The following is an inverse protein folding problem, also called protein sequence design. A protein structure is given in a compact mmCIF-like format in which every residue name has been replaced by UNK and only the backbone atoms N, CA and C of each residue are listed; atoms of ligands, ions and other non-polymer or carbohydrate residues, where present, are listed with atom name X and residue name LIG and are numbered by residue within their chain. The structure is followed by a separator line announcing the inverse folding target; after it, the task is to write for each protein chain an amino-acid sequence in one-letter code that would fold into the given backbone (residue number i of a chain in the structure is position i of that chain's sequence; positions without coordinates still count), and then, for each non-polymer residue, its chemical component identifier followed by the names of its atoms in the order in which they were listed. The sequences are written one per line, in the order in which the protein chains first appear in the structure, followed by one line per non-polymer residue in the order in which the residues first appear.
data_IF_120280735440
#
_entry.id   IF_120280735440
#
_cell.length_a   1.000
_cell.length_b   1.000
_cell.length_c   1.000
_cell.angle_alpha   90.00
_cell.angle_beta   90.00
_cell.angle_gamma   90.00
#
_symmetry.space_group_name_H-M   'P 1'
#
loop_
_entity.id
_entity.type
_entity.pdbx_description
1 polymer ?
#
# COMPACT_ATOMS: atom_id res chain seq x y z
N UNK A 1 75.35 6.09 -18.42
CA UNK A 1 75.28 5.00 -18.01
C UNK A 1 74.57 5.04 -16.57
N UNK A 2 74.64 6.36 -15.32
CA UNK A 2 73.87 6.42 -14.34
C UNK A 2 72.97 6.57 -14.02
N UNK A 3 72.19 7.66 -15.09
CA UNK A 3 70.67 7.36 -15.28
C UNK A 3 69.74 6.62 -15.89
N UNK A 4 70.35 6.17 -16.76
CA UNK A 4 69.50 4.40 -17.39
C UNK A 4 69.43 3.45 -16.06
N UNK A 5 70.52 3.37 -14.85
CA UNK A 5 70.05 2.49 -13.92
C UNK A 5 68.93 3.28 -13.16
N UNK A 6 68.65 4.64 -13.41
CA UNK A 6 68.08 5.29 -12.29
C UNK A 6 66.64 4.95 -12.32
N UNK A 7 66.32 5.44 -13.93
CA UNK A 7 64.99 4.95 -14.54
C UNK A 7 64.66 3.75 -14.19
N UNK A 8 65.46 2.76 -14.61
CA UNK A 8 65.01 1.35 -14.50
C UNK A 8 64.48 0.94 -13.08
N UNK A 9 65.07 1.48 -12.25
CA UNK A 9 65.08 1.06 -10.81
C UNK A 9 63.61 2.26 -10.29
N UNK A 10 63.43 3.79 -10.83
CA UNK A 10 62.26 4.03 -10.58
C UNK A 10 61.16 3.71 -11.18
N UNK A 11 61.24 2.78 -12.39
CA UNK A 11 60.25 2.01 -13.42
C UNK A 11 59.89 0.89 -12.97
N UNK A 12 60.88 0.13 -12.24
CA UNK A 12 60.22 -1.03 -11.22
C UNK A 12 60.02 -0.78 -9.83
N UNK A 13 60.05 0.31 -9.54
CA UNK A 13 59.55 0.64 -8.22
C UNK A 13 57.83 0.72 -8.70
N UNK A 14 58.18 1.92 -9.61
CA UNK A 14 56.25 2.46 -10.29
C UNK A 14 55.28 1.09 -10.40
N UNK A 15 55.91 -0.10 -10.95
CA UNK A 15 55.45 -1.22 -11.16
C UNK A 15 55.01 -2.06 -9.62
N UNK A 16 55.95 -2.45 -9.17
CA UNK A 16 55.93 -2.68 -7.49
C UNK A 16 54.46 -1.90 -6.99
N UNK A 17 54.59 -1.17 -6.69
CA UNK A 17 53.46 0.16 -6.13
C UNK A 17 52.37 -0.02 -7.01
N UNK A 18 51.82 -0.43 -8.01
CA UNK A 18 50.93 -0.79 -8.90
C UNK A 18 50.06 -2.08 -8.40
N UNK A 19 50.93 -2.96 -8.57
CA UNK A 19 50.94 -4.38 -8.01
C UNK A 19 50.45 -4.67 -6.75
N UNK A 20 50.81 -3.80 -5.67
CA UNK A 20 50.20 -3.91 -4.48
C UNK A 20 49.06 -2.90 -4.28
N UNK A 21 48.42 -2.60 -5.07
CA UNK A 21 47.23 -1.40 -5.29
C UNK A 21 46.22 -2.44 -5.80
N UNK A 22 46.31 -3.47 -6.35
CA UNK A 22 45.92 -4.49 -7.23
C UNK A 22 45.25 -5.15 -6.16
N UNK A 23 45.55 -5.32 -4.48
CA UNK A 23 45.11 -6.72 -3.69
C UNK A 23 44.31 -6.82 -2.39
N UNK A 24 43.64 -5.15 -2.89
CA UNK A 24 42.50 -4.90 -1.65
C UNK A 24 41.17 -5.04 -2.37
N UNK A 25 40.66 -5.79 -2.76
CA UNK A 25 39.15 -6.25 -4.03
C UNK A 25 38.65 -7.10 -2.54
N UNK A 26 39.03 -7.03 -1.24
CA UNK A 26 37.66 -7.63 -0.62
C UNK A 26 36.71 -7.54 -0.62
N UNK A 27 35.77 -8.53 -1.67
CA UNK A 27 34.93 -8.22 -2.09
C UNK A 27 33.59 -8.72 -0.66
N UNK A 28 32.58 -8.26 -0.04
CA UNK A 28 32.27 -7.81 1.11
C UNK A 28 30.94 -8.83 0.85
N UNK A 29 31.44 -10.08 1.85
CA UNK A 29 30.00 -11.07 1.55
C UNK A 29 28.81 -10.71 2.28
N UNK A 30 28.12 -10.39 1.35
CA UNK A 30 26.77 -10.02 1.83
C UNK A 30 25.76 -11.71 1.80
N UNK A 31 25.67 -12.16 3.01
CA UNK A 31 24.86 -12.72 2.86
C UNK A 31 23.66 -12.10 3.37
N UNK A 32 23.00 -12.65 1.76
CA UNK A 32 21.40 -12.23 2.20
C UNK A 32 20.46 -13.51 2.54
N UNK A 33 20.07 -13.27 3.81
CA UNK A 33 19.40 -14.47 4.05
C UNK A 33 17.99 -14.74 3.74
N UNK A 34 18.22 -16.23 3.88
CA UNK A 34 16.99 -16.78 3.03
C UNK A 34 15.66 -16.77 3.62
N UNK A 35 14.93 -16.28 2.76
CA UNK A 35 13.60 -15.97 2.97
C UNK A 35 12.78 -17.04 3.83
N UNK A 36 12.20 -16.57 4.87
CA UNK A 36 11.07 -17.66 5.56
C UNK A 36 10.25 -18.44 4.84
N UNK A 37 9.98 -19.41 4.95
CA UNK A 37 8.56 -20.42 4.61
C UNK A 37 7.34 -19.77 5.29
N UNK A 38 6.64 -18.95 4.89
CA UNK A 38 5.79 -18.53 5.66
C UNK A 38 4.11 -19.44 4.76
N UNK A 39 3.19 -19.76 5.80
CA UNK A 39 2.10 -20.66 5.28
C UNK A 39 1.02 -19.88 5.00
N UNK A 40 1.38 -19.00 3.75
CA UNK A 40 0.34 -18.13 3.12
C UNK A 40 0.18 -18.64 1.79
N UNK A 41 -0.81 -18.09 0.66
CA UNK A 41 -1.28 -18.28 -0.50
C UNK A 41 -0.28 -17.33 -1.17
N UNK A 42 -0.34 -15.89 -0.45
CA UNK A 42 0.68 -14.88 -0.93
C UNK A 42 0.76 -14.27 0.12
N UNK A 43 2.32 -13.40 0.11
CA UNK A 43 2.50 -12.34 0.98
C UNK A 43 3.16 -11.58 0.56
N UNK A 44 3.73 -10.16 0.93
CA UNK A 44 4.67 -8.71 0.67
C UNK A 44 5.48 -8.88 2.32
N UNK A 45 6.21 -8.53 2.56
CA UNK A 45 7.14 -7.94 3.46
C UNK A 45 7.91 -6.30 2.93
N UNK A 46 7.63 -5.34 3.08
CA UNK A 46 7.99 -4.51 2.56
C UNK A 46 8.45 -3.41 3.71
N UNK A 47 9.76 -2.91 3.31
CA UNK A 47 10.33 -1.82 4.20
C UNK A 47 9.66 -0.70 4.35
N UNK A 48 9.10 0.19 4.89
CA UNK A 48 8.10 1.35 4.98
C UNK A 48 9.15 2.92 4.55
N UNK A 49 10.02 2.40 5.03
CA UNK A 49 10.84 3.98 4.69
C UNK A 49 11.41 3.73 2.92
N UNK A 50 12.14 2.77 2.65
CA UNK A 50 12.92 2.77 1.13
C UNK A 50 11.85 2.22 0.35
N UNK A 51 10.34 1.70 0.85
CA UNK A 51 9.37 1.12 -0.20
C UNK A 51 10.38 -0.70 -0.59
N UNK A 52 11.35 -1.04 -0.21
CA UNK A 52 12.04 -2.16 -1.25
C UNK A 52 11.50 -3.22 -0.43
N UNK A 53 11.00 -4.75 -1.22
CA UNK A 53 10.07 -5.50 -0.89
C UNK A 53 11.52 -6.67 -0.30
N UNK A 54 11.62 -6.83 1.21
CA UNK A 54 12.28 -7.56 2.01
C UNK A 54 11.81 -9.04 1.74
N UNK A 55 10.90 -9.31 1.28
CA UNK A 55 10.16 -10.77 1.29
C UNK A 55 8.60 -10.42 0.48
N UNK A 56 8.70 -11.53 -0.49
CA UNK A 56 7.00 -12.16 -1.04
C UNK A 56 7.17 -12.87 -1.93
N UNK A 57 6.01 -13.52 -1.74
CA UNK A 57 5.24 -14.84 -2.92
C UNK A 57 3.71 -14.57 -3.27
N UNK A 58 4.00 -15.39 -4.79
CA UNK A 58 2.99 -14.58 -5.69
C UNK A 58 2.43 -13.13 -5.48
N UNK A 59 2.90 -11.68 -5.16
CA UNK A 59 2.92 -10.38 -4.98
C UNK A 59 2.01 -9.86 -5.73
N UNK A 60 1.76 -10.74 -6.95
CA UNK A 60 1.08 -9.89 -7.99
C UNK A 60 -0.25 -10.57 -8.45
N UNK A 61 -0.06 -11.80 -7.82
CA UNK A 61 -1.81 -12.94 -8.43
C UNK A 61 -2.86 -12.16 -7.55
N UNK A 62 -4.05 -11.97 -8.38
CA UNK A 62 -5.32 -11.71 -8.15
C UNK A 62 -5.60 -12.16 -7.20
N UNK A 63 -6.18 -12.03 -6.22
CA UNK A 63 -7.05 -12.54 -5.11
C UNK A 63 -7.83 -11.48 -3.94
N UNK A 64 -8.92 -12.08 -3.88
CA UNK A 64 -10.23 -11.48 -3.16
C UNK A 64 -9.59 -10.73 -1.46
N UNK A 65 -9.79 -9.40 -1.35
CA UNK A 65 -9.07 -8.84 -0.52
C UNK A 65 -10.29 -8.91 1.17
N UNK A 66 -11.51 -9.61 0.56
CA UNK A 66 -12.65 -9.61 1.33
C UNK A 66 -12.53 -8.17 2.50
N UNK A 67 -12.55 -7.87 4.04
CA UNK A 67 -12.84 -7.37 4.80
C UNK A 67 -11.19 -6.09 4.48
N UNK A 68 -10.58 -6.31 3.87
CA UNK A 68 -9.40 -5.64 4.00
C UNK A 68 -9.86 -4.23 2.99
N UNK A 69 -10.46 -4.51 1.67
CA UNK A 69 -11.64 -3.33 1.14
C UNK A 69 -11.53 -1.94 2.11
N UNK A 70 -12.22 -2.38 3.21
CA UNK A 70 -11.93 -1.59 4.07
C UNK A 70 -11.07 -0.43 4.12
N UNK A 71 -9.83 -0.88 3.88
CA UNK A 71 -8.80 -0.14 4.41
C UNK A 71 -8.77 1.37 2.87
N UNK A 72 -9.53 0.81 1.87
CA UNK A 72 -9.51 1.79 0.72
C UNK A 72 -10.76 2.82 1.33
N UNK A 73 -11.55 2.21 1.72
CA UNK A 73 -13.16 2.89 2.18
C UNK A 73 -12.66 4.14 3.10
N UNK A 74 -11.49 3.62 4.32
CA UNK A 74 -11.01 4.54 5.43
C UNK A 74 -10.21 5.54 4.49
N UNK A 75 -9.69 5.30 3.46
CA UNK A 75 -8.70 5.86 2.47
C UNK A 75 -9.44 6.87 2.00
N UNK A 76 -10.42 6.36 0.94
CA UNK A 76 -10.99 8.05 0.60
C UNK A 76 -11.56 9.23 1.58
N UNK A 77 -12.59 8.48 2.66
CA UNK A 77 -12.85 9.20 3.63
C UNK A 77 -12.03 10.06 4.16
N UNK A 78 -10.46 9.53 4.73
CA UNK A 78 -9.53 10.15 5.06
C UNK A 78 -8.93 11.30 4.70
N UNK A 79 -9.07 10.97 2.86
CA UNK A 79 -8.75 12.09 1.57
C UNK A 79 -9.87 13.09 1.58
N UNK A 80 -10.75 12.87 1.80
CA UNK A 80 -11.90 13.54 1.96
C UNK A 80 -11.89 14.37 3.14
N UNK A 81 -12.01 13.96 3.62
CA UNK A 81 -11.59 15.10 5.33
C UNK A 81 -10.59 16.33 5.20
N UNK A 82 -9.23 15.52 4.32
CA UNK A 82 -8.36 16.50 4.46
C UNK A 82 -8.30 17.23 3.36
N UNK A 83 -9.33 17.04 1.85
CA UNK A 83 -9.72 18.23 1.06
C UNK A 83 -10.97 18.98 1.75
N UNK A 84 -11.43 19.01 2.89
CA UNK A 84 -11.96 19.94 3.58
C UNK A 84 -13.30 19.33 2.91
N UNK A 85 -13.75 18.31 2.01
CA UNK A 85 -14.91 17.54 1.75
C UNK A 85 -16.15 16.86 2.81
N UNK A 86 -15.37 16.59 3.98
CA UNK A 86 -15.94 15.90 4.53
C UNK A 86 -15.36 16.31 6.36
N UNK A 87 -16.17 16.09 7.41
CA UNK A 87 -15.57 16.47 8.51
C UNK A 87 -15.57 14.88 10.00
N UNK A 88 -14.91 14.99 10.79
CA UNK A 88 -14.87 14.04 11.70
C UNK A 88 -16.47 13.73 12.64
N UNK A 89 -16.79 15.37 11.96
CA UNK A 89 -17.92 15.80 13.37
C UNK A 89 -18.73 15.51 12.35
N UNK A 90 -19.30 15.14 11.24
CA UNK A 90 -20.19 15.18 10.32
C UNK A 90 -21.65 14.30 10.98
N UNK A 91 -22.34 14.61 10.59
CA UNK A 91 -23.73 13.39 11.48
C UNK A 91 -24.02 12.55 10.64
N UNK A 92 -23.94 11.50 11.13
CA UNK A 92 -24.11 10.55 9.89
C UNK A 92 -25.31 9.76 10.10
N UNK A 93 -26.73 9.94 9.52
CA UNK A 93 -28.12 9.34 9.52
C UNK A 93 -27.81 7.68 8.91
N UNK A 94 -28.01 6.89 10.11
CA UNK A 94 -27.80 5.49 10.01
C UNK A 94 -29.41 4.85 8.92
N UNK A 95 -29.26 4.52 7.95
CA UNK A 95 -30.27 4.50 6.79
C UNK A 95 -30.52 2.27 7.47
N UNK A 96 -31.71 2.23 6.95
CA UNK A 96 -32.25 0.76 7.27
C UNK A 96 -31.69 -0.44 6.60
N UNK A 97 -30.62 0.17 5.21
CA UNK A 97 -30.12 -0.62 4.03
C UNK A 97 -28.37 -0.72 5.30
N UNK A 98 -27.83 0.01 5.60
CA UNK A 98 -26.66 0.13 6.38
C UNK A 98 -26.64 -0.83 7.59
N UNK A 99 -28.08 -0.53 8.48
CA UNK A 99 -28.20 -1.47 9.82
C UNK A 99 -28.72 -2.82 9.51
N UNK A 100 -29.42 -3.38 8.01
CA UNK A 100 -29.47 -4.91 7.51
C UNK A 100 -28.18 -5.17 7.30
N UNK A 101 -27.07 -4.69 6.83
CA UNK A 101 -25.80 -5.02 6.45
C UNK A 101 -25.76 -7.03 6.67
N UNK A 102 -25.36 -7.87 6.46
CA UNK A 102 -24.66 -9.17 7.49
C UNK A 102 -23.22 -9.24 7.72
N UNK A 103 -22.60 -10.26 8.53
CA UNK A 103 -21.43 -10.31 8.90
C UNK A 103 -20.90 -9.50 10.08
N UNK A 104 -19.84 -8.40 10.35
CA UNK A 104 -19.30 -8.11 11.06
C UNK A 104 -19.91 -6.78 11.25
N UNK A 105 -20.35 -6.50 12.75
CA UNK A 105 -20.91 -5.37 12.72
C UNK A 105 -20.27 -4.50 13.57
N UNK A 106 -20.57 -3.14 13.61
CA UNK A 106 -20.61 -1.90 14.44
C UNK A 106 -21.76 -2.22 15.75
N UNK A 107 -22.62 -2.03 15.19
CA UNK A 107 -23.96 -2.54 15.77
C UNK A 107 -25.24 -0.62 16.11
N UNK A 108 -24.60 -0.23 14.59
CA UNK A 108 -25.09 1.11 14.30
C UNK A 108 -26.84 0.59 14.52
N UNK A 109 -27.69 1.59 15.46
CA UNK A 109 -28.70 1.69 15.22
C UNK A 109 -30.25 2.56 13.73
N UNK A 110 -30.39 2.09 13.06
CA UNK A 110 -31.53 2.68 11.90
C UNK A 110 -31.95 3.94 12.59
N UNK A 111 -31.95 4.90 11.54
CA UNK A 111 -32.30 6.07 12.30
C UNK A 111 -31.72 7.22 13.13
N UNK A 112 -31.09 6.48 13.53
CA UNK A 112 -30.05 7.45 14.37
C UNK A 112 -29.22 8.02 13.83
N UNK A 113 -28.55 9.09 14.59
CA UNK A 113 -27.74 10.13 14.02
C UNK A 113 -26.33 9.50 14.60
N UNK A 114 -25.04 9.33 13.84
CA UNK A 114 -23.89 9.08 14.62
C UNK A 114 -22.70 9.63 14.18
N UNK A 115 -21.88 10.50 15.09
CA UNK A 115 -20.45 11.22 14.31
C UNK A 115 -19.75 10.25 13.24
N UNK A 116 -19.30 10.71 11.95
CA UNK A 116 -18.53 10.06 11.40
C UNK A 116 -17.59 9.63 11.95
N UNK A 117 -16.53 10.04 13.02
CA UNK A 117 -15.37 9.56 13.51
C UNK A 117 -15.88 8.27 14.11
N UNK A 118 -16.89 8.17 14.71
CA UNK A 118 -17.51 6.68 15.34
C UNK A 118 -17.88 6.01 14.38
N UNK A 119 -18.26 6.05 13.68
CA UNK A 119 -18.50 5.18 12.33
C UNK A 119 -17.35 4.73 11.90
N UNK A 120 -16.10 5.42 11.60
CA UNK A 120 -14.66 5.26 11.33
C UNK A 120 -13.79 4.11 11.90
N UNK A 121 -14.39 4.53 13.18
CA UNK A 121 -13.44 3.86 14.25
C UNK A 121 -14.34 1.83 14.43
N UNK A 122 -15.99 1.64 14.38
CA UNK A 122 -16.86 1.00 14.05
C UNK A 122 -15.73 -0.34 13.14
N UNK A 123 -15.97 0.82 11.66
CA UNK A 123 -15.58 0.30 10.88
C UNK A 123 -13.93 -0.72 10.77
N UNK A 124 -13.06 0.49 11.23
CA UNK A 124 -11.49 0.51 11.30
C UNK A 124 -11.69 -0.98 12.21
N UNK A 125 -11.72 -0.75 13.69
CA UNK A 125 -11.50 -1.69 14.70
C UNK A 125 -12.66 -3.11 14.72
N UNK A 126 -14.11 -2.82 14.73
CA UNK A 126 -14.90 -4.10 14.73
C UNK A 126 -15.21 -4.64 13.08
N UNK A 127 -14.30 -3.94 11.54
CA UNK A 127 -14.58 -4.33 10.58
C UNK A 127 -15.90 -4.23 10.00
N UNK A 128 -16.91 -3.64 10.70
CA UNK A 128 -18.24 -3.46 11.09
C UNK A 128 -19.11 -2.98 9.13
N UNK A 129 -19.62 -3.79 8.61
CA UNK A 129 -19.82 -3.58 7.49
C UNK A 129 -21.24 -2.28 7.32
N UNK A 130 -21.83 -2.60 8.34
CA UNK A 130 -23.26 -1.80 8.43
C UNK A 130 -22.19 -0.09 8.57
N UNK A 131 -21.16 0.49 9.59
CA UNK A 131 -20.65 1.33 9.49
C UNK A 131 -19.99 2.04 8.19
N UNK A 132 -19.63 1.08 7.43
CA UNK A 132 -18.35 0.61 6.19
C UNK A 132 -19.71 1.75 4.66
N UNK A 133 -21.19 1.16 5.24
CA UNK A 133 -22.30 1.25 4.28
C UNK A 133 -22.93 2.62 4.43
N UNK A 134 -22.81 2.84 5.70
CA UNK A 134 -23.17 4.30 6.56
C UNK A 134 -22.24 5.67 5.85
N UNK A 135 -21.21 4.95 6.11
CA UNK A 135 -19.99 5.32 5.63
C UNK A 135 -19.76 6.01 4.12
N UNK A 136 -20.52 5.02 3.47
CA UNK A 136 -20.29 5.25 2.15
C UNK A 136 -21.50 5.69 1.01
N UNK A 137 -23.09 5.72 1.82
CA UNK A 137 -24.61 6.42 1.59
C UNK A 137 -24.00 8.17 1.96
N UNK A 138 -22.95 8.34 2.75
CA UNK A 138 -23.17 9.55 3.79
C UNK A 138 -21.92 10.79 2.88
N UNK A 139 -21.10 9.97 2.50
CA UNK A 139 -19.97 10.87 1.25
C UNK A 139 -20.38 10.68 0.04
N UNK A 140 -21.43 9.66 -0.82
CA UNK A 140 -21.33 9.23 -2.00
C UNK A 140 -23.21 9.39 -2.61
N UNK A 141 -23.79 9.30 -1.35
CA UNK A 141 -25.34 9.23 -1.76
C UNK A 141 -26.02 7.69 -1.84
N UNK A 142 -24.99 7.19 -2.15
CA UNK A 142 -25.18 5.71 -2.45
C UNK A 142 -23.46 4.79 -2.75
N UNK A 143 -23.80 3.41 -2.50
CA UNK A 143 -22.48 2.60 -2.33
C UNK A 143 -21.89 2.56 -3.92
N UNK A 144 -22.57 2.32 -5.01
CA UNK A 144 -22.40 2.47 -6.10
C UNK A 144 -21.09 3.90 -6.61
N UNK A 145 -21.86 5.22 -6.62
CA UNK A 145 -21.35 6.34 -6.40
C UNK A 145 -19.46 5.85 -5.64
N UNK A 146 -19.90 5.48 -4.43
CA UNK A 146 -18.87 5.79 -3.63
C UNK A 146 -17.86 4.74 -4.01
N UNK A 147 -18.19 3.34 -4.40
CA UNK A 147 -17.32 2.71 -4.99
C UNK A 147 -16.63 3.57 -6.71
N UNK A 148 -17.34 4.44 -7.22
CA UNK A 148 -16.78 4.84 -8.23
C UNK A 148 -15.23 5.70 -7.78
N UNK A 149 -15.61 6.86 -6.65
CA UNK A 149 -14.48 7.25 -5.94
C UNK A 149 -13.26 6.58 -5.33
N UNK A 150 -13.50 5.12 -4.75
CA UNK A 150 -12.98 4.14 -4.46
C UNK A 150 -11.87 3.85 -6.00
N UNK A 151 -12.77 3.71 -6.92
CA UNK A 151 -11.24 3.34 -7.99
C UNK A 151 -10.79 4.53 -8.54
N UNK A 152 -11.46 5.52 -8.37
CA UNK A 152 -10.70 6.93 -9.47
C UNK A 152 -9.62 7.10 -8.23
N UNK A 153 -9.63 6.57 -6.69
CA UNK A 153 -8.54 6.83 -5.82
C UNK A 153 -7.43 6.07 -6.38
N UNK A 154 -8.27 4.33 -6.54
CA UNK A 154 -7.10 3.42 -6.28
C UNK A 154 -6.59 3.22 -7.84
N UNK A 155 -6.87 4.32 -9.24
CA UNK A 155 -6.53 4.34 -10.40
C UNK A 155 -4.99 6.19 -9.83
N UNK A 156 -5.23 6.75 -9.69
CA UNK A 156 -4.68 7.86 -8.87
C UNK A 156 -3.82 7.08 -8.20
N UNK A 157 -3.70 5.99 -7.42
CA UNK A 157 -3.12 5.53 -6.26
C UNK A 157 -1.57 4.84 -6.95
N UNK A 158 -2.15 4.02 -7.67
CA UNK A 158 -1.27 3.03 -9.07
C UNK A 158 -0.76 4.05 -10.01
N UNK A 159 -1.31 5.23 -10.48
CA UNK A 159 -0.36 5.81 -11.15
C UNK A 159 1.36 6.84 -10.47
N UNK A 160 0.36 7.08 -9.02
CA UNK A 160 1.50 7.68 -8.12
C UNK A 160 2.76 6.99 -7.80
N UNK A 161 2.51 5.73 -7.46
CA UNK A 161 3.40 4.77 -7.71
C UNK A 161 4.69 4.08 -8.70
N UNK A 162 3.61 4.08 -9.79
CA UNK A 162 4.32 4.10 -11.14
C UNK A 162 5.45 5.61 -11.43
N UNK A 163 4.45 6.66 -11.31
CA UNK A 163 5.64 7.47 -10.92
C UNK A 163 7.26 7.60 -10.23
N UNK A 164 7.24 6.66 -9.05
CA UNK A 164 8.32 6.45 -8.35
C UNK A 164 9.23 5.37 -8.60
N UNK A 165 9.17 4.66 -9.56
CA UNK A 165 9.65 3.98 -10.16
C UNK A 165 11.34 3.07 -9.30
N UNK A 166 10.64 1.90 -8.62
CA UNK A 166 11.50 0.80 -8.55
C UNK A 166 10.35 -0.12 -8.63
N UNK A 167 10.23 -1.38 -9.16
CA UNK A 167 8.61 -2.41 -9.09
C UNK A 167 8.00 -1.89 -10.24
N UNK A 168 8.74 -2.39 -12.01
CA UNK A 168 7.49 -2.67 -12.65
C UNK A 168 6.82 -3.46 -11.95
N UNK A 169 5.43 -4.39 -12.40
CA UNK A 169 4.28 -3.47 -13.71
C UNK A 169 3.31 -4.26 -13.01
N UNK A 170 1.96 -3.19 -13.05
CA UNK A 170 0.49 -3.77 -12.42
C UNK A 170 -0.28 -3.02 -13.43
N UNK A 171 0.01 -3.24 -15.20
CA UNK A 171 -1.24 -3.03 -16.00
C UNK A 171 -2.18 -4.01 -15.79
N UNK A 172 -3.40 -3.92 -15.73
CA UNK A 172 -4.89 -4.22 -16.07
C UNK A 172 -5.86 -3.81 -15.60
N UNK A 173 -6.37 -2.70 -14.98
CA UNK A 173 -7.56 -2.13 -13.97
C UNK A 173 -8.83 -1.96 -15.56
N UNK A 174 -8.77 -2.43 -16.66
CA UNK A 174 -9.65 -1.92 -17.47
C UNK A 174 -11.37 -2.86 -17.33
N UNK A 175 -10.41 -4.08 -16.36
CA UNK A 175 -11.84 -5.31 -16.21
C UNK A 175 -13.13 -4.71 -14.33
N UNK A 176 -12.68 -3.74 -14.08
CA UNK A 176 -12.51 -3.79 -12.46
C UNK A 176 -15.01 -3.09 -12.91
N UNK A 177 -15.30 -2.90 -13.70
CA UNK A 177 -16.34 -2.61 -13.74
C UNK A 177 -17.64 -3.45 -13.81
N UNK A 178 -17.05 -4.36 -14.57
CA UNK A 178 -18.01 -5.80 -14.76
C UNK A 178 -19.12 -6.68 -13.48
N UNK A 179 -17.73 -6.51 -12.84
CA UNK A 179 -17.75 -7.84 -11.56
C UNK A 179 -18.54 -6.79 -10.00
N UNK A 180 -18.94 -5.87 -10.57
CA UNK A 180 -19.41 -5.17 -8.46
C UNK A 180 -20.99 -5.19 -8.45
N UNK A 181 -21.89 -5.14 -10.07
CA UNK A 181 -23.13 -6.02 -10.01
C UNK A 181 -23.38 -7.47 -9.24
N UNK A 182 -22.53 -7.75 -8.72
CA UNK A 182 -22.95 -9.74 -8.66
C UNK A 182 -22.53 -10.05 -7.77
N UNK A 183 -20.77 -9.91 -7.11
CA UNK A 183 -20.74 -10.55 -5.79
C UNK A 183 -19.07 -9.60 -5.35
N UNK A 184 -19.94 -8.82 -3.96
CA UNK A 184 -18.59 -8.42 -3.35
C UNK A 184 -17.49 -9.62 -3.29
N UNK A 185 -16.50 -9.74 -3.30
CA UNK A 185 -14.65 -9.67 -3.08
C UNK A 185 -14.13 -9.04 -4.34
N UNK A 186 -12.75 -8.65 -4.25
CA UNK A 186 -11.77 -8.79 -5.13
C UNK A 186 -11.34 -6.82 -5.37
N UNK A 187 -9.91 -6.66 -4.72
CA UNK A 187 -8.75 -6.87 -5.36
C UNK A 187 -7.73 -6.01 -4.26
N UNK A 188 -6.38 -6.57 -4.16
CA UNK A 188 -5.26 -6.15 -3.18
C UNK A 188 -5.13 -4.82 -3.27
N UNK A 189 -5.36 -3.56 -2.66
CA UNK A 189 -4.17 -2.39 -2.21
C UNK A 189 -3.66 -2.76 -1.17
N UNK A 190 -2.98 -3.65 -0.68
CA UNK A 190 -3.16 -3.73 0.94
C UNK A 190 -1.34 -2.68 1.45
N UNK A 191 -0.55 -2.85 0.44
CA UNK A 191 1.15 -2.40 0.95
C UNK A 191 1.35 -1.36 0.99
N UNK A 192 0.17 -0.44 0.06
CA UNK A 192 0.81 1.09 -0.48
C UNK A 192 -0.46 1.61 0.63
N UNK A 193 -1.70 1.52 0.66
CA UNK A 193 -2.35 2.40 1.01
C UNK A 193 -1.80 2.49 2.97
N UNK A 194 -1.24 1.34 3.49
CA UNK A 194 -0.46 1.61 4.63
C UNK A 194 0.51 3.02 4.61
N UNK A 195 1.39 3.02 3.36
CA UNK A 195 2.42 3.66 2.66
C UNK A 195 1.69 5.58 3.36
N UNK A 196 0.80 5.14 2.49
CA UNK A 196 0.31 6.87 2.11
C UNK A 196 -0.40 7.18 3.75
N UNK A 197 -0.94 6.42 4.51
CA UNK A 197 -2.02 6.69 5.89
C UNK A 197 -1.15 6.71 6.98
N UNK A 198 0.52 6.32 7.42
CA UNK A 198 1.38 6.55 8.09
C UNK A 198 2.11 7.40 7.80
N UNK A 199 2.09 8.01 6.72
CA UNK A 199 2.88 9.04 6.12
C UNK A 199 3.15 10.35 6.60
N UNK A 200 1.87 10.74 6.46
CA UNK A 200 0.83 11.84 6.84
C UNK A 200 0.35 12.39 7.85
N UNK A 201 0.95 11.80 9.08
CA UNK A 201 0.97 11.76 10.73
C UNK A 201 2.10 12.73 11.18
N UNK A 202 2.83 12.55 10.44
CA UNK A 202 4.06 14.01 10.82
C UNK A 202 3.85 15.24 10.05
#
# INVERSE_FOLDING_TARGET
MKYQLLIKKISTLFIVAISITSLNLQAAIFITPKQPSINAASYVVLDYNSGAIIASNKPHEKRAPASLTKLMTAYVVFQLIQDGRASLEDDVKISEKAWKTMGSKSFVEVGKTIKLKILLKGMIIQSGNDAAVALAEHIAGTEGTFTAYMNDFAEKFQRSVKLTEKVEELVNAKNFVKQYEKNIQTKCLHIIVLRHLIGKQN
#
